data_IF_238519360618
#
_entry.id   IF_238519360618
#
_cell.length_a   1.000
_cell.length_b   1.000
_cell.length_c   1.000
_cell.angle_alpha   90.00
_cell.angle_beta   90.00
_cell.angle_gamma   90.00
#
_symmetry.space_group_name_H-M   'P 1'
#
loop_
_entity.id
_entity.type
_entity.pdbx_description
1 polymer ?
#
# COMPACT_ATOMS: atom_id res chain seq x y z
N UNK A 1 -8.70 -6.71 1.28
CA UNK A 1 -9.02 -4.99 0.77
C UNK A 1 -7.85 -4.99 1.57
N UNK A 2 -6.19 -4.46 0.96
CA UNK A 2 -5.54 -3.54 2.23
C UNK A 2 -4.90 -2.26 1.28
N UNK A 3 -5.21 -1.56 2.32
CA UNK A 3 -4.69 0.16 1.90
C UNK A 3 -3.11 0.32 2.38
N UNK A 4 -2.79 0.58 1.60
CA UNK A 4 -0.96 1.35 1.75
C UNK A 4 -1.06 3.07 1.34
N UNK A 5 0.03 3.43 2.14
CA UNK A 5 0.13 5.02 1.53
C UNK A 5 1.53 4.37 0.99
N UNK A 6 1.62 5.26 0.20
CA UNK A 6 3.45 5.65 -0.53
C UNK A 6 3.89 6.85 -0.46
N UNK A 7 4.19 6.87 0.76
CA UNK A 7 4.95 7.97 1.25
C UNK A 7 5.98 7.67 2.11
N UNK A 8 7.24 8.69 2.43
CA UNK A 8 8.20 8.90 3.60
C UNK A 8 7.81 10.15 4.71
N UNK A 9 6.82 10.82 4.76
CA UNK A 9 6.03 11.33 5.55
C UNK A 9 5.56 10.50 6.66
N UNK A 10 5.96 11.00 7.62
CA UNK A 10 5.71 10.30 9.41
C UNK A 10 4.27 11.13 9.38
N UNK A 11 4.39 11.92 9.71
CA UNK A 11 3.33 12.80 9.65
C UNK A 11 2.13 12.43 9.11
N UNK A 12 1.58 12.91 7.48
CA UNK A 12 1.05 12.22 7.09
C UNK A 12 0.67 10.71 7.32
N UNK A 13 1.02 10.30 7.54
CA UNK A 13 1.37 8.48 7.79
C UNK A 13 0.27 8.32 9.39
N UNK A 14 0.71 9.42 10.43
CA UNK A 14 0.50 9.24 11.29
C UNK A 14 -1.20 9.50 11.65
N UNK A 15 -1.33 11.02 10.25
CA UNK A 15 -2.82 11.25 10.37
C UNK A 15 -3.60 10.28 9.56
N UNK A 16 -3.27 9.53 8.71
CA UNK A 16 -4.31 9.23 7.82
C UNK A 16 -4.12 7.16 8.79
N UNK A 17 -3.35 6.94 9.72
CA UNK A 17 -3.21 5.84 10.23
C UNK A 17 -4.07 5.75 11.71
N UNK A 18 -4.42 7.12 12.01
CA UNK A 18 -5.26 7.23 13.25
C UNK A 18 -6.52 7.27 12.74
N UNK A 19 -7.30 7.12 11.33
CA UNK A 19 -8.50 6.66 10.67
C UNK A 19 -8.92 5.07 10.53
N UNK A 20 -7.60 4.48 11.05
CA UNK A 20 -8.22 2.53 11.07
C UNK A 20 -8.07 2.29 9.74
N UNK A 21 -7.94 3.00 8.67
CA UNK A 21 -8.16 2.55 7.29
C UNK A 21 -6.86 1.86 6.61
N UNK A 22 -5.62 2.35 7.21
CA UNK A 22 -4.79 2.29 6.50
C UNK A 22 -3.98 1.08 7.29
N UNK A 23 -3.50 0.21 6.43
CA UNK A 23 -2.91 -1.62 6.93
C UNK A 23 -1.35 -1.79 6.55
N UNK A 24 -0.85 -1.09 5.74
CA UNK A 24 0.65 -0.29 5.63
C UNK A 24 1.65 0.70 4.39
N UNK A 25 2.25 1.02 4.50
CA UNK A 25 3.08 1.79 4.21
C UNK A 25 4.40 1.49 3.40
N UNK A 26 4.37 2.08 2.20
CA UNK A 26 5.29 1.44 0.84
C UNK A 26 6.61 2.68 0.92
N UNK A 27 7.47 2.74 0.91
CA UNK A 27 8.36 3.58 0.65
C UNK A 27 9.23 3.20 -1.00
N UNK A 28 10.06 4.18 -1.50
CA UNK A 28 11.00 4.02 -2.24
C UNK A 28 11.82 4.95 -1.71
N UNK A 29 13.33 4.54 -3.29
CA UNK A 29 14.45 5.66 -3.17
C UNK A 29 14.52 7.34 -2.85
N UNK A 30 13.13 7.41 -3.96
CA UNK A 30 12.42 8.59 -4.15
C UNK A 30 11.80 9.15 -3.01
N UNK A 31 11.07 8.68 -2.74
CA UNK A 31 10.47 9.12 -1.40
C UNK A 31 11.22 9.39 -0.09
N UNK A 32 12.11 8.70 0.40
CA UNK A 32 13.63 8.79 0.97
C UNK A 32 14.21 9.87 1.13
N UNK A 33 14.29 9.83 -0.60
CA UNK A 33 15.26 11.34 -0.86
C UNK A 33 14.85 12.40 -0.38
N UNK A 34 13.21 12.41 -1.21
CA UNK A 34 12.56 13.73 -0.76
C UNK A 34 12.31 14.13 0.17
N UNK A 35 12.36 13.16 1.65
CA UNK A 35 12.27 13.81 3.02
C UNK A 35 13.39 13.81 3.65
N UNK A 36 14.57 13.74 3.03
CA UNK A 36 16.40 14.68 3.64
C UNK A 36 16.67 13.40 4.73
N UNK A 37 16.13 12.80 5.09
CA UNK A 37 16.05 12.20 6.40
C UNK A 37 16.38 10.41 6.49
N UNK A 38 17.40 10.18 7.21
CA UNK A 38 18.33 8.44 7.37
C UNK A 38 16.32 7.62 6.88
N UNK A 39 16.76 6.66 5.93
CA UNK A 39 15.83 5.76 5.30
C UNK A 39 15.33 5.07 7.14
N UNK A 40 16.06 4.67 8.34
CA UNK A 40 16.11 3.56 8.89
C UNK A 40 15.46 4.96 10.29
N UNK A 41 15.82 5.79 10.52
CA UNK A 41 14.91 6.38 11.44
C UNK A 41 13.65 7.14 10.75
N UNK A 42 13.25 6.76 9.71
CA UNK A 42 11.82 7.08 9.09
C UNK A 42 10.93 5.82 9.20
N UNK A 43 12.06 5.00 9.07
CA UNK A 43 11.04 3.53 8.91
C UNK A 43 10.49 2.86 10.91
N UNK A 44 11.66 3.49 11.39
CA UNK A 44 11.67 3.32 13.18
C UNK A 44 10.38 4.13 13.57
N UNK A 45 10.02 5.57 13.03
CA UNK A 45 8.99 6.19 13.79
C UNK A 45 7.61 6.10 13.18
N UNK A 46 8.20 5.21 11.33
CA UNK A 46 6.62 4.35 11.04
C UNK A 46 6.44 3.12 11.38
N UNK A 47 6.95 2.82 12.22
CA UNK A 47 7.05 1.95 13.32
C UNK A 47 6.22 1.89 14.41
N UNK A 48 6.74 2.85 15.08
CA UNK A 48 6.19 3.57 16.19
C UNK A 48 5.00 4.25 16.50
N UNK A 49 4.46 4.16 14.94
CA UNK A 49 2.81 4.98 14.88
C UNK A 49 1.87 3.54 14.78
N UNK A 50 2.05 2.73 14.63
CA UNK A 50 1.99 1.26 15.14
C UNK A 50 1.78 0.62 13.54
N UNK A 51 2.22 0.75 12.23
CA UNK A 51 2.50 0.59 11.25
C UNK A 51 2.98 -0.89 11.30
N UNK A 52 2.28 -1.91 10.53
CA UNK A 52 2.53 -2.99 10.43
C UNK A 52 3.02 -3.63 9.79
N UNK A 53 3.51 -3.12 8.65
CA UNK A 53 3.65 -3.83 6.64
C UNK A 53 4.17 -2.59 6.22
N UNK A 54 5.57 -2.47 6.18
CA UNK A 54 6.24 -1.44 6.17
C UNK A 54 7.40 -1.74 4.85
N UNK A 55 7.22 -1.69 3.42
CA UNK A 55 7.78 -1.95 2.43
C UNK A 55 9.11 -1.07 2.13
N UNK A 56 10.39 -1.53 2.78
CA UNK A 56 11.65 -1.28 2.69
C UNK A 56 12.45 -1.54 1.17
N UNK A 57 12.88 -0.57 0.71
CA UNK A 57 13.64 -0.72 -0.40
C UNK A 57 14.83 -0.93 -0.84
N UNK A 58 15.28 -1.72 -0.79
CA UNK A 58 16.90 -2.29 -0.87
C UNK A 58 17.32 -2.49 -2.22
N UNK A 59 18.88 -1.80 -2.43
CA UNK A 59 19.38 -1.78 -3.92
C UNK A 59 20.62 -2.52 -4.49
N UNK A 60 20.94 -2.65 -4.97
CA UNK A 60 22.40 -2.98 -5.39
C UNK A 60 22.54 -4.66 -6.39
N UNK A 61 23.81 -5.33 -6.25
CA UNK A 61 23.59 -6.86 -6.92
C UNK A 61 22.89 -7.98 -5.80
N UNK A 62 22.72 -9.09 -5.89
CA UNK A 62 21.78 -10.28 -5.00
C UNK A 62 22.43 -10.28 -3.65
N UNK A 63 23.40 -10.22 -3.71
CA UNK A 63 24.34 -10.25 -2.13
C UNK A 63 24.19 -8.82 -2.05
N UNK A 64 24.06 -8.31 -1.95
CA UNK A 64 23.90 -6.80 -1.63
C UNK A 64 22.78 -6.44 -0.98
N UNK A 65 21.71 -7.41 -1.75
CA UNK A 65 20.44 -6.96 -1.10
C UNK A 65 19.62 -8.21 -0.81
N UNK A 66 20.11 -9.39 -0.42
CA UNK A 66 20.29 -10.22 0.59
C UNK A 66 20.73 -9.99 1.88
N UNK A 67 21.91 -9.63 2.14
CA UNK A 67 22.83 -9.07 3.66
C UNK A 67 22.08 -7.95 3.90
N UNK A 68 21.79 -6.91 3.34
CA UNK A 68 20.43 -5.54 3.72
C UNK A 68 19.25 -6.07 4.14
N UNK A 69 18.60 -6.76 3.45
CA UNK A 69 17.65 -7.69 3.54
C UNK A 69 17.28 -8.31 4.92
N UNK A 70 18.10 -9.05 5.08
CA UNK A 70 18.37 -10.11 6.69
C UNK A 70 18.71 -8.80 7.41
N UNK A 71 19.54 -7.77 6.99
CA UNK A 71 19.92 -6.57 8.72
C UNK A 71 18.31 -6.47 8.60
N UNK A 72 17.79 -5.59 7.72
CA UNK A 72 16.40 -4.70 7.98
C UNK A 72 15.39 -5.91 8.46
N UNK A 73 15.11 -6.84 8.55
CA UNK A 73 14.20 -7.76 8.97
C UNK A 73 15.01 -8.38 10.43
N UNK A 74 15.98 -8.44 10.51
CA UNK A 74 16.48 -7.96 12.01
C UNK A 74 16.80 -7.19 12.85
N UNK A 75 16.61 -6.34 12.28
CA UNK A 75 16.04 -4.78 12.99
C UNK A 75 14.27 -4.51 13.37
N UNK A 76 13.53 -4.74 12.52
CA UNK A 76 12.19 -4.49 12.18
C UNK A 76 11.70 -5.14 12.46
N UNK A 77 11.93 -6.73 12.50
CA UNK A 77 11.22 -8.13 12.29
C UNK A 77 9.99 -8.22 11.56
N UNK A 78 8.87 -8.98 11.73
CA UNK A 78 7.43 -8.80 11.48
C UNK A 78 6.82 -7.62 10.13
N UNK A 79 7.41 -6.08 10.58
CA UNK A 79 6.98 -5.32 10.21
C UNK A 79 7.91 -5.05 9.30
N UNK A 80 8.90 -5.16 8.30
CA UNK A 80 9.79 -5.43 7.36
C UNK A 80 9.43 -6.34 6.74
N UNK A 81 8.54 -5.42 5.63
CA UNK A 81 8.56 -6.25 4.04
C UNK A 81 9.76 -5.93 3.13
N UNK A 82 10.78 -6.76 2.37
CA UNK A 82 11.75 -6.15 1.92
C UNK A 82 11.49 -5.83 0.46
N UNK A 83 12.11 -4.85 -0.14
CA UNK A 83 11.60 -4.12 -1.38
C UNK A 83 12.67 -4.59 -2.09
N UNK A 84 12.41 -5.27 -3.47
CA UNK A 84 13.82 -5.64 -4.11
C UNK A 84 12.77 -5.26 -5.84
N UNK A 85 14.07 -4.53 -6.93
CA UNK A 85 13.21 -4.66 -7.80
C UNK A 85 13.14 -5.87 -9.33
N UNK A 86 12.23 -5.83 -9.69
CA UNK A 86 12.17 -7.19 -10.64
C UNK A 86 13.22 -7.23 -11.97
N UNK A 87 14.20 -7.60 -11.35
CA UNK A 87 15.68 -8.20 -11.88
C UNK A 87 15.77 -9.49 -11.81
N UNK A 88 17.21 -10.18 -12.48
CA UNK A 88 17.56 -10.99 -12.15
C UNK A 88 18.24 -10.96 -10.98
N UNK A 89 18.78 -10.12 -10.63
CA UNK A 89 19.70 -9.97 -8.89
C UNK A 89 18.21 -10.12 -7.90
N UNK A 90 17.39 -9.44 -8.29
CA UNK A 90 15.96 -8.64 -7.25
C UNK A 90 15.63 -10.23 -7.08
N UNK A 91 15.03 -11.00 -7.84
CA UNK A 91 14.47 -12.52 -8.07
C UNK A 91 15.27 -13.29 -7.48
N UNK A 92 16.53 -13.46 -7.37
CA UNK A 92 17.47 -14.05 -6.71
C UNK A 92 17.59 -14.12 -5.37
N UNK A 93 17.53 -12.34 -4.80
CA UNK A 93 16.98 -12.03 -3.32
C UNK A 93 16.14 -12.44 -2.54
N UNK A 94 14.91 -12.32 -3.76
CA UNK A 94 13.31 -12.27 -3.67
C UNK A 94 13.45 -14.08 -2.91
N UNK A 95 14.24 -14.77 -3.58
CA UNK A 95 14.45 -16.26 -3.64
C UNK A 95 15.21 -16.64 -2.55
N UNK A 96 15.88 -16.24 -1.73
CA UNK A 96 16.95 -16.25 -0.76
C UNK A 96 16.18 -15.79 0.43
N UNK A 97 15.52 -14.24 0.16
CA UNK A 97 15.13 -13.98 1.44
C UNK A 97 13.80 -14.42 1.64
N UNK A 98 12.50 -14.93 1.25
CA UNK A 98 11.49 -15.75 1.24
C UNK A 98 11.95 -17.08 1.98
N UNK A 99 12.76 -18.03 1.75
CA UNK A 99 13.00 -19.05 2.30
C UNK A 99 13.41 -18.84 3.73
N UNK A 100 14.34 -17.23 3.82
CA UNK A 100 14.55 -17.12 5.38
C UNK A 100 13.19 -16.99 5.92
N UNK A 101 11.85 -16.94 5.14
CA UNK A 101 10.59 -16.79 5.92
C UNK A 101 10.67 -15.09 6.33
N UNK A 102 11.23 -14.11 5.43
CA UNK A 102 11.44 -12.94 5.37
C UNK A 102 10.36 -12.31 3.86
N UNK A 103 9.57 -11.34 4.15
CA UNK A 103 8.39 -11.02 3.89
C UNK A 103 8.81 -10.04 2.17
N UNK A 104 8.61 -10.36 0.77
CA UNK A 104 9.53 -9.52 -0.19
C UNK A 104 7.86 -9.08 -0.89
N UNK A 105 8.57 -8.00 -1.30
CA UNK A 105 8.04 -7.19 -2.30
C UNK A 105 8.88 -6.88 -3.53
N UNK A 106 8.42 -7.67 -4.74
CA UNK A 106 8.95 -7.20 -6.13
C UNK A 106 8.27 -6.07 -6.69
N UNK A 107 8.96 -4.94 -6.65
CA UNK A 107 8.79 -4.00 -7.50
C UNK A 107 8.99 -3.36 -8.93
N UNK A 108 8.85 -2.58 -9.96
CA UNK A 108 8.75 -2.22 -11.06
C UNK A 108 8.32 -3.64 -12.09
N UNK A 109 7.27 -4.04 -11.54
CA UNK A 109 6.58 -5.03 -12.54
C UNK A 109 5.30 -4.36 -13.21
N UNK A 110 5.70 -4.33 -14.94
CA UNK A 110 5.28 -3.97 -15.74
C UNK A 110 4.38 -4.88 -16.73
N UNK A 111 4.99 -6.35 -16.86
CA UNK A 111 4.09 -7.15 -17.55
C UNK A 111 3.70 -8.40 -16.57
N UNK A 112 3.10 -9.19 -17.47
CA UNK A 112 2.36 -10.30 -16.64
C UNK A 112 3.75 -11.50 -16.66
N UNK A 113 4.41 -11.96 -17.36
CA UNK A 113 5.73 -12.45 -16.76
C UNK A 113 6.91 -12.19 -15.92
N UNK A 114 6.56 -11.21 -15.63
CA UNK A 114 7.64 -10.39 -14.53
C UNK A 114 6.73 -11.17 -13.46
N UNK A 115 5.62 -11.03 -13.03
CA UNK A 115 4.27 -11.51 -11.90
C UNK A 115 4.59 -12.62 -12.07
N UNK A 116 4.68 -13.79 -12.67
CA UNK A 116 5.21 -15.26 -12.64
C UNK A 116 6.50 -15.34 -12.31
N UNK A 117 7.09 -14.53 -12.65
CA UNK A 117 8.21 -15.08 -12.02
C UNK A 117 8.55 -14.77 -10.67
N UNK A 118 8.11 -13.61 -9.92
CA UNK A 118 7.88 -13.10 -8.52
C UNK A 118 7.44 -13.78 -7.93
N UNK A 119 5.86 -14.17 -7.95
CA UNK A 119 5.36 -15.19 -7.71
C UNK A 119 6.10 -16.55 -7.21
N UNK A 120 6.94 -17.15 -8.51
CA UNK A 120 8.15 -17.99 -8.14
C UNK A 120 9.02 -17.84 -7.43
N UNK A 121 9.78 -17.27 -7.49
CA UNK A 121 10.68 -16.43 -6.42
C UNK A 121 10.47 -16.45 -4.91
N UNK A 122 9.19 -16.77 -4.45
CA UNK A 122 8.25 -16.61 -3.18
C UNK A 122 7.73 -15.41 -3.01
N UNK A 123 7.73 -14.04 -3.67
CA UNK A 123 7.21 -13.31 -3.51
C UNK A 123 5.78 -12.69 -2.63
N UNK A 124 5.69 -12.36 -1.17
CA UNK A 124 4.39 -11.98 -0.62
C UNK A 124 3.73 -10.86 -1.87
N UNK A 125 4.28 -9.80 -2.42
CA UNK A 125 3.75 -8.93 -3.57
C UNK A 125 4.82 -8.50 -4.49
N UNK A 126 3.74 -8.30 -4.69
CA UNK A 126 4.22 -7.98 -6.69
C UNK A 126 3.60 -6.86 -6.77
N UNK A 127 4.69 -5.85 -7.26
CA UNK A 127 4.04 -4.69 -7.40
C UNK A 127 3.64 -3.75 -9.05
N UNK A 128 2.76 -4.32 -9.45
CA UNK A 128 2.72 -3.73 -11.05
C UNK A 128 2.50 -2.07 -10.81
N UNK A 129 3.12 -1.22 -11.82
CA UNK A 129 2.59 0.08 -11.82
C UNK A 129 1.68 0.52 -12.98
N UNK A 130 0.83 0.60 -12.10
CA UNK A 130 -0.03 1.10 -13.15
C UNK A 130 0.14 2.46 -13.41
N UNK A 131 0.45 3.50 -12.67
CA UNK A 131 -0.03 4.36 -13.80
C UNK A 131 1.53 5.00 -14.12
N UNK A 132 2.82 4.82 -14.02
CA UNK A 132 3.83 4.90 -14.71
C UNK A 132 3.59 3.85 -16.47
N UNK A 133 2.36 2.90 -16.26
CA UNK A 133 2.22 2.33 -17.73
C UNK A 133 0.81 3.25 -18.57
N UNK A 134 0.05 3.78 -17.50
CA UNK A 134 -0.69 4.87 -18.37
C UNK A 134 0.39 6.40 -18.89
N UNK A 135 1.27 6.32 -18.31
CA UNK A 135 2.17 7.90 -18.60
C UNK A 135 2.94 6.86 -20.00
N UNK A 136 2.82 6.06 -20.43
CA UNK A 136 3.11 5.17 -21.56
C UNK A 136 2.33 4.66 -22.58
N UNK A 137 0.91 5.68 -22.13
CA UNK A 137 -0.06 5.17 -22.95
C UNK A 137 -0.74 3.72 -23.16
N UNK A 138 -0.25 3.27 -22.34
CA UNK A 138 -0.16 0.93 -22.02
C UNK A 138 -1.42 1.51 -20.27
N UNK A 139 -2.59 0.84 -20.91
CA UNK A 139 -3.43 0.46 -19.77
C UNK A 139 -2.97 -0.77 -18.65
N UNK A 140 -2.49 0.67 -17.75
CA UNK A 140 -1.98 -0.43 -16.36
C UNK A 140 -2.86 -1.18 -15.75
N UNK A 141 -4.09 -0.71 -15.58
CA UNK A 141 -5.09 -1.27 -14.53
C UNK A 141 -5.59 -2.60 -15.76
N UNK A 142 -5.27 -2.74 -17.00
CA UNK A 142 -5.23 -3.91 -17.59
C UNK A 142 -4.26 -5.27 -17.08
N UNK A 143 -3.15 -4.53 -16.87
CA UNK A 143 -1.81 -5.81 -16.18
C UNK A 143 -2.43 -6.06 -15.02
N UNK A 144 -3.05 -5.44 -13.98
CA UNK A 144 -3.69 -6.03 -12.82
C UNK A 144 -4.35 -7.05 -12.87
N UNK A 145 -5.63 -7.10 -14.21
CA UNK A 145 -6.43 -8.09 -14.13
C UNK A 145 -6.15 -9.14 -14.71
N UNK A 146 -4.87 -9.09 -15.81
CA UNK A 146 -4.04 -10.23 -16.23
C UNK A 146 -3.11 -11.33 -15.33
N UNK A 147 -3.00 -10.42 -14.23
CA UNK A 147 -2.25 -10.88 -12.92
C UNK A 147 -2.85 -11.91 -12.32
N UNK A 148 -4.02 -11.31 -11.99
CA UNK A 148 -5.39 -11.59 -11.28
C UNK A 148 -5.78 -13.10 -11.97
N UNK A 149 -5.87 -13.29 -13.25
CA UNK A 149 -6.72 -14.20 -13.58
C UNK A 149 -5.64 -14.92 -13.68
N UNK A 150 -3.79 -15.13 -13.95
CA UNK A 150 -2.95 -16.06 -14.01
C UNK A 150 -3.07 -16.87 -12.86
N UNK A 151 -2.97 -15.83 -11.61
CA UNK A 151 -2.46 -16.18 -10.67
C UNK A 151 -4.10 -17.31 -9.64
N UNK A 152 -5.01 -16.91 -10.15
CA UNK A 152 -6.59 -17.52 -10.06
C UNK A 152 -6.08 -18.79 -10.55
N UNK A 153 -5.97 -18.62 -12.15
CA UNK A 153 -6.16 -20.11 -12.50
C UNK A 153 -5.06 -20.85 -12.34
N UNK A 154 -3.76 -20.77 -12.00
CA UNK A 154 -2.44 -21.01 -11.47
C UNK A 154 -2.42 -21.46 -9.58
N UNK A 155 -3.44 -21.34 -9.56
CA UNK A 155 -3.82 -21.13 -7.78
C UNK A 155 -2.82 -20.95 -7.10
N UNK A 156 -2.39 -19.60 -7.46
CA UNK A 156 -1.42 -18.88 -6.65
C UNK A 156 -2.08 -18.26 -5.92
N UNK A 157 -1.74 -18.29 -4.01
CA UNK A 157 -2.62 -17.37 -3.23
C UNK A 157 -1.42 -17.10 -2.47
N UNK A 158 -0.40 -17.59 -2.49
CA UNK A 158 0.58 -16.75 -1.33
C UNK A 158 1.30 -15.98 -2.32
N UNK A 159 1.16 -15.13 -3.05
CA UNK A 159 1.43 -14.17 -3.44
C UNK A 159 0.51 -13.20 -3.82
N UNK A 160 0.56 -12.04 -3.00
CA UNK A 160 -0.37 -10.81 -3.31
C UNK A 160 -0.34 -9.81 -4.27
N UNK A 161 -1.55 -9.34 -5.03
CA UNK A 161 -1.08 -8.17 -5.99
C UNK A 161 -1.07 -6.64 -5.20
N UNK A 162 0.04 -6.09 -4.93
CA UNK A 162 -0.06 -4.72 -4.62
C UNK A 162 0.11 -3.52 -5.69
N UNK A 163 -1.09 -3.34 -6.33
CA UNK A 163 -1.28 -2.02 -6.94
C UNK A 163 -0.76 -0.99 -6.64
N UNK A 164 0.23 -0.19 -7.65
CA UNK A 164 1.50 0.40 -7.31
C UNK A 164 1.46 2.05 -8.17
N UNK A 165 1.75 2.95 -7.89
CA UNK A 165 1.96 4.31 -8.67
C UNK A 165 0.30 4.28 -9.13
N UNK A 166 -0.39 4.36 -8.47
CA UNK A 166 -1.49 5.29 -8.37
C UNK A 166 -1.80 6.79 -8.29
N UNK A 167 -2.47 7.34 -8.66
CA UNK A 167 -2.44 8.93 -9.21
C UNK A 167 -3.73 9.50 -9.07
N UNK A 168 -5.05 8.60 -8.76
CA UNK A 168 -6.53 8.94 -8.55
C UNK A 168 -7.50 8.30 -8.15
N UNK A 169 -8.54 8.39 -7.68
CA UNK A 169 -9.16 7.61 -6.80
C UNK A 169 -10.34 6.62 -7.65
N UNK A 170 -10.36 7.28 -9.21
CA UNK A 170 -10.77 5.89 -9.73
C UNK A 170 -10.16 4.98 -10.01
N UNK A 171 -9.12 5.00 -9.87
CA UNK A 171 -7.71 4.04 -9.91
C UNK A 171 -7.70 2.63 -9.28
N UNK A 172 -8.02 3.45 -7.97
CA UNK A 172 -8.11 2.89 -6.83
C UNK A 172 -9.16 1.59 -6.57
N UNK A 173 -10.53 2.17 -7.36
CA UNK A 173 -11.41 1.27 -7.42
C UNK A 173 -11.42 0.12 -7.96
N UNK A 174 -10.69 0.56 -9.44
CA UNK A 174 -10.56 -0.13 -10.06
C UNK A 174 -9.75 -1.22 -10.05
N UNK A 175 -8.71 -0.95 -9.71
CA UNK A 175 -7.51 -1.96 -9.12
C UNK A 175 -8.12 -2.91 -8.21
N UNK A 176 -8.39 -2.76 -7.39
CA UNK A 176 -9.35 -3.78 -6.67
C UNK A 176 -10.70 -4.59 -7.39
N UNK A 177 -11.32 -3.79 -8.38
CA UNK A 177 -11.69 -4.62 -9.05
C UNK A 177 -11.33 -5.46 -10.37
N UNK A 178 -10.52 -5.39 -10.18
CA UNK A 178 -9.78 -6.00 -11.30
C UNK A 178 -8.59 -7.31 -10.76
N UNK A 179 -8.88 -7.22 -9.12
CA UNK A 179 -8.61 -8.24 -8.48
C UNK A 179 -7.23 -8.06 -7.74
N UNK A 180 -6.80 -7.00 -7.41
CA UNK A 180 -6.08 -5.90 -7.01
C UNK A 180 -5.60 -7.03 -4.91
N UNK A 181 -5.20 -7.27 -3.80
CA UNK A 181 -5.10 -7.37 -3.03
C UNK A 181 -5.42 -6.29 -2.18
N UNK A 182 -4.04 -5.90 -2.63
CA UNK A 182 -3.37 -4.12 -2.10
C UNK A 182 -3.67 -3.12 -2.93
N UNK A 183 -3.82 -1.85 -2.48
CA UNK A 183 -3.30 -0.55 -3.21
C UNK A 183 -2.78 0.24 -2.58
N UNK A 184 -1.56 0.65 -3.45
CA UNK A 184 -0.64 1.51 -2.58
C UNK A 184 -0.95 3.03 -3.13
N UNK A 185 -1.04 4.41 -2.54
CA UNK A 185 -1.12 5.75 -3.01
C UNK A 185 -0.66 6.46 -2.38
N UNK A 186 -0.27 7.84 -2.69
CA UNK A 186 -0.06 9.01 -2.02
C UNK A 186 -1.20 9.59 -1.23
N UNK A 187 -1.06 9.79 0.14
CA UNK A 187 -2.09 10.28 0.87
C UNK A 187 -2.88 11.35 0.64
N UNK A 188 -2.63 12.17 -0.69
CA UNK A 188 -3.51 12.99 -1.19
C UNK A 188 -4.39 12.36 -2.10
N UNK A 189 -4.47 11.04 -2.61
CA UNK A 189 -5.01 9.95 -3.07
C UNK A 189 -6.43 9.49 -2.27
N UNK A 190 -5.36 9.18 -1.02
CA UNK A 190 -6.58 8.61 0.30
C UNK A 190 -7.43 9.58 0.64
N UNK A 191 -7.08 10.53 1.00
CA UNK A 191 -7.76 11.70 1.67
C UNK A 191 -9.20 12.05 0.78
N UNK A 192 -8.90 12.05 -0.64
CA UNK A 192 -9.83 12.57 -1.72
C UNK A 192 -11.03 11.16 -1.84
N UNK A 193 -10.63 10.05 -1.34
CA UNK A 193 -11.33 8.85 -1.34
C UNK A 193 -12.89 8.68 -0.78
N UNK A 194 -12.46 9.70 0.19
CA UNK A 194 -14.09 10.44 1.13
C UNK A 194 -14.75 11.37 0.28
N UNK A 195 -14.35 12.21 -0.44
CA UNK A 195 -14.80 13.04 -1.44
C UNK A 195 -15.74 12.99 -1.97
N UNK A 196 -16.97 13.11 -1.93
CA UNK A 196 -18.24 12.98 -2.61
C UNK A 196 -19.53 13.78 -2.13
N UNK A 197 -19.58 14.58 -3.83
CA UNK A 197 -20.41 15.49 -4.12
C UNK A 197 -22.20 15.02 -3.09
N UNK A 198 -22.33 14.12 -3.58
CA UNK A 198 -23.42 13.23 -3.04
C UNK A 198 -23.41 13.15 -1.79
N UNK A 199 -22.51 12.82 -0.90
CA UNK A 199 -22.00 12.36 0.40
C UNK A 199 -22.11 14.13 1.00
N UNK A 200 -21.56 14.72 1.01
CA UNK A 200 -21.46 16.26 1.22
C UNK A 200 -23.61 16.56 1.40
N UNK A 201 -23.80 16.64 -0.20
CA UNK A 201 -25.35 17.40 -0.06
C UNK A 201 -26.33 15.91 1.02
N UNK A 202 -25.76 15.39 1.29
CA UNK A 202 -26.52 14.32 2.02
C UNK A 202 -26.59 14.60 3.46
N UNK A 203 -25.40 15.19 3.86
CA UNK A 203 -24.91 15.46 5.14
C UNK A 203 -25.49 16.65 5.84
N UNK A 204 -25.54 17.80 4.81
CA UNK A 204 -26.35 18.72 4.76
C UNK A 204 -28.05 18.92 4.72
N UNK A 205 -28.29 18.28 4.87
CA UNK A 205 -29.91 17.69 4.73
C UNK A 205 -30.03 16.57 5.90
N UNK A 206 -29.17 15.89 6.33
CA UNK A 206 -29.39 15.18 7.42
C UNK A 206 -29.58 15.80 8.83
N UNK A 207 -28.10 17.08 8.40
CA UNK A 207 -27.85 18.02 9.94
C UNK A 207 -29.22 19.18 10.18
N UNK A 208 -29.89 19.24 8.63
CA UNK A 208 -30.77 20.13 8.68
C UNK A 208 -31.68 19.84 9.60
N UNK A 209 -32.53 18.12 8.89
CA UNK A 209 -33.67 17.77 9.31
C UNK A 209 -33.43 17.73 10.96
N UNK A 210 -32.06 17.16 11.26
CA UNK A 210 -31.81 16.83 12.83
C UNK A 210 -32.29 17.66 13.33
N UNK A 211 -31.90 19.34 13.28
CA UNK A 211 -32.31 20.49 13.98
C UNK A 211 -33.19 20.79 13.93
N UNK A 212 -34.46 20.01 12.81
CA UNK A 212 -35.61 20.41 13.80
C UNK A 212 -36.29 18.92 14.35
N UNK A 213 -35.57 18.20 14.03
CA UNK A 213 -36.01 16.70 15.17
C UNK A 213 -35.54 17.23 16.69
N UNK A 214 -34.76 17.97 16.83
CA UNK A 214 -34.17 18.03 18.19
C UNK A 214 -34.70 19.42 18.72
N UNK A 215 -35.66 20.25 17.77
CA UNK A 215 -36.39 21.38 18.28
C UNK A 215 -37.77 20.73 19.19
N UNK A 216 -38.27 19.34 18.53
CA UNK A 216 -39.59 18.84 19.30
C UNK A 216 -39.29 17.66 20.13
N UNK A 217 -37.91 17.43 20.26
CA UNK A 217 -38.00 16.41 21.62
C UNK A 217 -36.87 16.75 22.70
N UNK A 218 -37.03 16.73 23.75
CA UNK A 218 -35.97 16.82 24.89
C UNK A 218 -34.90 15.18 24.43
N UNK A 219 -34.27 14.95 23.37
CA UNK A 219 -33.44 14.42 22.91
C UNK A 219 -31.95 14.48 23.53
N UNK A 220 -31.32 14.09 24.47
CA UNK A 220 -30.39 13.75 25.13
C UNK A 220 -29.13 13.55 24.31
N UNK A 221 -28.32 14.97 23.67
CA UNK A 221 -27.25 14.79 22.23
C UNK A 221 -26.20 13.97 23.10
N UNK A 222 -25.97 12.73 21.87
CA UNK A 222 -24.96 11.63 21.32
C UNK A 222 -23.89 12.63 22.15
N UNK A 223 -23.21 12.85 23.32
CA UNK A 223 -21.89 12.80 23.60
C UNK A 223 -20.83 11.51 23.04
N UNK A 224 -20.18 11.96 22.09
CA UNK A 224 -19.27 10.54 21.72
C UNK A 224 -17.96 10.19 22.46
N UNK A 225 -17.88 11.26 23.78
CA UNK A 225 -17.13 11.12 24.69
C UNK A 225 -17.35 10.77 26.34
N UNK A 226 -18.47 10.60 26.50
CA UNK A 226 -18.99 10.50 27.48
C UNK A 226 -18.33 8.92 28.36
N UNK A 227 -17.45 9.48 29.48
CA UNK A 227 -16.81 7.87 29.97
C UNK A 227 -18.06 6.98 30.74
N UNK A 228 -17.51 5.70 30.22
CA UNK A 228 -18.82 4.68 30.36
C UNK A 228 -18.82 4.38 32.23
#
# INVERSE_FOLDING_TARGET
>A
MKIFLDTADTDLIRTSFSTGLVDGVTTNPTLIRKSGRDPEEVYQEIKDIGVRDISMEVVGDANTMISEGRRLHEKFDKEATIKVPCSPDGLQACYELSRDVINVNVTLIFDAAQAILSAKAGAKYVSPFVGRLDDNSIQGLDLIKQISDIYRVQNVFDTEILSASIRDVKSVSQSFANGANVCTMPPAVFEKMYNHILTDKGLQLFDADWKQVTHHSKVIPFHPNAPA
#
